data_IF_452337378028
#
_entry.id   IF_452337378028
#
_cell.length_a   1.000
_cell.length_b   1.000
_cell.length_c   1.000
_cell.angle_alpha   90.00
_cell.angle_beta   90.00
_cell.angle_gamma   90.00
#
_symmetry.space_group_name_H-M   'P 1'
#
loop_
_entity.id
_entity.type
_entity.pdbx_description
1 polymer ?
#
# COMPACT_ATOMS: atom_id res chain seq x y z
N UNK A 1 13.38 9.97 13.65
CA UNK A 1 11.75 9.27 13.57
C UNK A 1 11.38 8.23 12.76
N UNK A 2 11.36 6.72 13.48
CA UNK A 2 11.68 5.73 12.28
C UNK A 2 10.29 5.45 12.42
N UNK A 3 9.64 5.18 10.80
CA UNK A 3 8.32 5.25 10.49
C UNK A 3 8.08 4.06 11.40
N UNK A 4 7.13 4.50 12.31
CA UNK A 4 5.82 3.34 12.61
C UNK A 4 5.27 2.35 12.31
N UNK A 5 5.44 1.21 11.73
CA UNK A 5 5.57 0.40 10.78
C UNK A 5 4.39 0.08 10.39
N UNK A 6 3.78 0.19 9.34
CA UNK A 6 1.98 -0.09 9.00
C UNK A 6 1.93 -1.53 8.71
N UNK A 7 2.90 -2.28 8.74
CA UNK A 7 3.38 -3.74 8.68
C UNK A 7 4.53 -3.83 9.18
N UNK A 8 4.33 -5.21 10.39
CA UNK A 8 5.42 -5.87 10.91
C UNK A 8 5.23 -7.59 9.39
N UNK A 9 6.63 -7.66 9.67
CA UNK A 9 7.53 -8.85 8.93
C UNK A 9 7.81 -10.20 9.96
N UNK A 10 7.06 -10.90 10.02
CA UNK A 10 7.30 -11.95 10.86
C UNK A 10 8.08 -13.43 10.18
N UNK A 11 9.21 -13.46 9.79
CA UNK A 11 9.79 -14.47 8.96
C UNK A 11 9.77 -15.45 9.62
N UNK A 12 10.01 -16.06 10.85
CA UNK A 12 10.35 -16.82 11.53
C UNK A 12 8.42 -17.57 11.75
N UNK A 13 7.58 -17.07 11.92
CA UNK A 13 6.06 -17.49 11.64
C UNK A 13 5.77 -17.35 10.04
N UNK A 14 6.52 -16.95 9.47
CA UNK A 14 5.94 -17.07 8.01
C UNK A 14 4.59 -16.02 7.62
N UNK A 15 4.84 -14.86 8.54
CA UNK A 15 3.57 -14.35 8.87
C UNK A 15 3.74 -12.50 8.23
N UNK A 16 2.91 -12.08 8.41
CA UNK A 16 2.93 -10.25 8.61
C UNK A 16 1.66 -9.67 9.55
N UNK A 17 1.75 -8.88 10.26
CA UNK A 17 0.54 -8.01 10.64
C UNK A 17 0.79 -6.65 10.19
N UNK A 18 -0.74 -6.18 9.73
CA UNK A 18 -0.40 -5.20 9.35
C UNK A 18 -1.38 -4.42 10.40
N UNK A 19 -0.84 -2.88 10.57
CA UNK A 19 -1.12 -2.22 11.69
C UNK A 19 -1.99 -0.81 11.43
N UNK A 20 -1.53 -0.92 10.58
CA UNK A 20 -2.47 0.36 9.82
C UNK A 20 -3.28 -0.10 8.71
N UNK A 21 -4.80 0.19 8.55
CA UNK A 21 -5.44 -0.46 7.51
C UNK A 21 -6.34 -2.08 7.78
N UNK A 22 -6.24 -2.92 7.05
CA UNK A 22 -7.14 -4.05 7.33
C UNK A 22 -6.33 -4.28 8.34
N UNK A 23 -5.96 -4.43 9.68
CA UNK A 23 -5.48 -4.75 11.08
C UNK A 23 -5.58 -6.45 10.88
N UNK A 24 -4.71 -6.95 11.19
CA UNK A 24 -4.52 -8.54 11.46
C UNK A 24 -3.06 -9.16 11.43
N UNK A 25 -3.25 -10.17 11.24
CA UNK A 25 -2.33 -11.11 10.96
C UNK A 25 -2.81 -12.15 9.63
N UNK A 26 -1.76 -11.84 9.16
CA UNK A 26 -1.64 -13.37 7.50
C UNK A 26 -0.49 -13.68 7.39
N UNK A 27 -1.02 -14.92 6.50
CA UNK A 27 0.43 -15.29 6.19
C UNK A 27 0.72 -15.01 4.58
N UNK A 28 2.29 -15.76 4.63
CA UNK A 28 2.76 -15.68 3.37
C UNK A 28 2.38 -16.47 2.33
N UNK A 29 1.81 -17.68 2.73
CA UNK A 29 1.11 -18.55 1.97
C UNK A 29 0.11 -18.25 1.09
N UNK A 30 -0.49 -17.40 1.96
CA UNK A 30 -2.22 -16.52 1.66
C UNK A 30 -2.14 -15.86 0.39
N UNK A 31 -0.66 -15.03 0.23
CA UNK A 31 -0.71 -14.16 -0.89
C UNK A 31 -0.71 -14.56 -2.33
N UNK A 32 -1.49 -14.35 -2.38
CA UNK A 32 -0.94 -14.09 -4.22
C UNK A 32 -0.53 -12.67 -4.69
N UNK A 33 -0.27 -11.79 -4.64
CA UNK A 33 -0.27 -10.52 -5.16
C UNK A 33 -0.08 -9.08 -4.04
N UNK A 34 0.77 -8.26 -4.10
CA UNK A 34 0.88 -7.15 -3.83
C UNK A 34 0.64 -6.02 -4.85
N UNK A 35 0.09 -4.92 -4.57
CA UNK A 35 0.00 -3.81 -5.69
C UNK A 35 -0.38 -2.78 -4.91
N UNK A 36 0.77 -1.26 -5.63
CA UNK A 36 0.54 -0.20 -4.82
C UNK A 36 -0.74 0.70 -5.28
N UNK A 37 -1.56 1.09 -4.44
CA UNK A 37 -2.27 1.66 -4.73
C UNK A 37 -2.69 2.69 -3.95
N UNK A 38 -3.85 4.28 -4.55
CA UNK A 38 -3.57 5.12 -4.48
C UNK A 38 -5.38 5.87 -4.35
N UNK A 39 -5.53 5.81 -2.93
CA UNK A 39 -7.04 6.11 -2.75
C UNK A 39 -6.59 8.42 -2.80
N UNK A 40 -8.11 8.63 -3.23
CA UNK A 40 -8.57 9.97 -3.21
C UNK A 40 -8.46 10.75 -1.79
N UNK A 41 -7.81 11.48 -1.30
CA UNK A 41 -8.03 11.90 0.22
C UNK A 41 -9.38 12.40 0.25
N UNK A 42 -10.10 12.71 -0.15
CA UNK A 42 -11.66 13.11 0.23
C UNK A 42 -12.45 12.18 0.80
N UNK A 43 -12.42 10.74 0.25
CA UNK A 43 -12.88 9.67 0.47
C UNK A 43 -12.57 8.13 1.47
N UNK A 44 -10.98 8.89 2.04
CA UNK A 44 -10.45 8.35 3.41
C UNK A 44 -11.70 8.21 4.53
N UNK A 45 -12.03 7.16 5.35
CA UNK A 45 -12.64 6.91 6.00
C UNK A 45 -14.70 7.05 5.80
N UNK A 46 -14.71 7.23 4.12
CA UNK A 46 -16.08 7.79 3.62
C UNK A 46 -16.25 6.43 2.80
N UNK A 47 -15.34 5.86 2.46
CA UNK A 47 -15.75 4.55 1.43
C UNK A 47 -14.69 3.34 1.65
N UNK A 48 -15.23 2.23 1.59
CA UNK A 48 -14.52 0.72 1.56
C UNK A 48 -12.98 1.69 0.81
N UNK A 49 -12.12 1.15 2.15
CA UNK A 49 -10.87 0.90 1.93
C UNK A 49 -10.40 1.13 0.50
N UNK A 50 -9.70 1.90 -0.33
CA UNK A 50 -9.06 1.79 -1.46
C UNK A 50 -10.16 1.86 -2.47
N UNK A 51 -11.31 2.06 -2.58
CA UNK A 51 -12.46 1.89 -3.38
C UNK A 51 -12.43 3.12 -4.69
N UNK A 52 -11.99 4.39 -4.09
CA UNK A 52 -11.81 5.76 -4.77
C UNK A 52 -10.56 5.67 -5.48
N UNK A 53 -10.46 4.66 -6.48
CA UNK A 53 -8.52 4.73 -6.87
C UNK A 53 -8.58 6.05 -7.56
N UNK A 54 -6.84 6.72 -7.78
CA UNK A 54 -6.45 7.32 -8.21
C UNK A 54 -5.47 6.69 -9.42
N UNK A 55 -5.66 7.18 -10.11
CA UNK A 55 -4.53 6.60 -11.32
C UNK A 55 -3.28 7.60 -11.18
N UNK A 56 -2.48 7.02 -10.67
CA UNK A 56 -0.83 8.14 -10.84
C UNK A 56 0.03 7.56 -11.99
N UNK A 57 0.18 8.57 -13.17
CA UNK A 57 1.22 8.61 -14.25
C UNK A 57 2.16 8.24 -13.46
N UNK A 58 3.49 7.07 -13.64
CA UNK A 58 4.83 7.47 -13.53
C UNK A 58 5.77 8.36 -14.84
N UNK A 59 5.02 8.95 -16.26
CA UNK A 59 5.20 9.45 -17.16
C UNK A 59 4.90 10.99 -16.28
N UNK A 60 6.05 11.50 -16.92
CA UNK A 60 6.24 13.65 -16.69
C UNK A 60 5.35 13.83 -17.86
N UNK A 61 4.47 12.95 -18.53
CA UNK A 61 3.56 13.84 -19.39
C UNK A 61 2.65 15.13 -18.78
N UNK A 62 2.99 16.20 -19.12
CA UNK A 62 2.45 17.59 -18.69
C UNK A 62 1.03 17.44 -19.54
N UNK A 63 0.46 16.42 -19.50
CA UNK A 63 -1.26 16.65 -19.63
C UNK A 63 -1.80 16.48 -17.95
N UNK A 64 -2.70 17.99 -18.42
CA UNK A 64 -3.28 18.50 -16.68
C UNK A 64 -4.20 17.69 -16.33
N UNK A 65 -3.40 16.29 -15.64
CA UNK A 65 -3.98 16.00 -14.43
C UNK A 65 -3.97 17.00 -13.26
N UNK A 66 -4.65 17.45 -12.80
CA UNK A 66 -4.87 18.00 -11.07
C UNK A 66 -4.60 17.69 -10.06
N UNK A 67 -3.27 17.90 -9.75
CA UNK A 67 -2.45 16.96 -8.76
C UNK A 67 -3.58 16.67 -7.24
N UNK A 68 -4.21 15.54 -7.62
CA UNK A 68 -4.45 15.10 -6.21
C UNK A 68 -4.15 15.09 -5.11
N UNK A 69 -4.39 15.08 -3.48
CA UNK A 69 -4.06 14.72 -2.64
C UNK A 69 -4.57 13.52 -2.98
N UNK A 70 -3.69 12.30 -2.16
CA UNK A 70 -4.07 11.39 -2.31
C UNK A 70 -3.67 10.59 -0.85
N UNK A 71 -4.09 9.19 -0.69
CA UNK A 71 -3.08 8.39 0.29
C UNK A 71 -2.57 7.20 -0.52
N UNK A 72 -1.21 6.78 -0.31
CA UNK A 72 -0.33 5.96 -0.82
C UNK A 72 -0.68 4.42 0.27
N UNK A 73 -1.27 3.55 -0.20
CA UNK A 73 -1.26 1.83 0.40
C UNK A 73 -1.22 0.43 -0.82
N UNK A 74 -1.16 -0.35 0.18
CA UNK A 74 -0.47 -1.38 -0.49
C UNK A 74 -1.52 -2.40 -0.66
N UNK A 75 -2.27 -2.85 -1.36
CA UNK A 75 -3.38 -3.88 -1.45
C UNK A 75 -2.71 -4.79 -2.09
N UNK A 76 -2.83 -6.14 -1.22
CA UNK A 76 -2.39 -7.03 -0.70
C UNK A 76 -4.35 -8.44 -1.41
N UNK A 77 -3.71 -9.22 -2.46
CA UNK A 77 -4.61 -10.20 -2.57
C UNK A 77 -4.70 -11.41 -2.36
N UNK A 78 -5.12 -11.90 -1.35
CA UNK A 78 -5.58 -13.64 -0.58
C UNK A 78 -5.99 -14.31 -1.36
N UNK A 79 -5.25 -16.05 -0.71
CA UNK A 79 -6.13 -16.95 -2.31
C UNK A 79 -7.35 -17.33 -1.87
N UNK A 80 -8.07 -16.52 -0.67
CA UNK A 80 -9.23 -16.42 -1.09
C UNK A 80 -10.31 -15.55 -1.57
N UNK A 81 -9.65 -15.03 -2.41
CA UNK A 81 -9.87 -13.74 -2.95
C UNK A 81 -10.35 -12.66 -2.63
N UNK A 82 -10.07 -12.47 -0.83
CA UNK A 82 -10.27 -11.28 0.07
C UNK A 82 -9.28 -10.05 -0.80
N UNK A 83 -8.87 -8.96 -0.29
CA UNK A 83 -7.94 -7.92 -0.60
C UNK A 83 -7.99 -7.28 0.63
N UNK A 84 -7.23 -6.96 1.15
CA UNK A 84 -6.65 -6.42 2.76
C UNK A 84 -5.44 -4.99 2.06
N UNK A 85 -5.16 -4.12 2.57
CA UNK A 85 -4.81 -2.72 2.50
C UNK A 85 -4.21 -2.64 3.93
N UNK A 86 -2.87 -2.19 3.40
CA UNK A 86 -1.67 -0.98 4.40
C UNK A 86 -1.72 0.22 3.71
N UNK A 87 -1.86 1.36 4.47
CA UNK A 87 -2.05 2.46 4.45
C UNK A 87 -0.55 2.48 5.04
N UNK A 88 0.29 3.35 3.98
CA UNK A 88 1.30 3.55 3.87
C UNK A 88 1.96 5.56 4.33
N UNK A 89 0.94 6.10 3.52
CA UNK A 89 0.61 7.45 4.15
C UNK A 89 0.52 7.80 4.95
N UNK A 90 0.68 8.21 6.27
CA UNK A 90 0.16 8.72 7.10
C UNK A 90 -0.85 9.92 7.57
N UNK A 91 -0.55 10.60 6.36
CA UNK A 91 -1.79 11.97 6.31
C UNK A 91 -1.52 12.05 4.08
N UNK A 92 -2.81 12.84 3.89
CA UNK A 92 -3.01 13.09 2.73
C UNK A 92 -1.08 13.94 2.07
N UNK A 93 -0.91 13.25 0.89
CA UNK A 93 0.19 13.48 0.08
C UNK A 93 -0.09 14.20 -1.45
N UNK A 94 0.43 15.05 -1.83
CA UNK A 94 0.51 15.57 -3.10
C UNK A 94 1.12 14.63 -3.78
N UNK A 95 0.54 14.29 -5.09
CA UNK A 95 1.35 13.53 -5.88
C UNK A 95 2.21 14.18 -6.60
N UNK A 96 3.40 13.53 -7.16
CA UNK A 96 4.95 13.79 -7.46
C UNK A 96 5.66 14.59 -6.17
N UNK A 97 5.06 14.76 -5.20
CA UNK A 97 5.70 15.58 -4.13
C UNK A 97 7.20 14.81 -3.04
N UNK A 98 7.67 15.41 -2.35
CA UNK A 98 8.58 15.19 -1.66
C UNK A 98 7.82 13.49 -0.98
N UNK A 99 7.38 13.70 -0.42
CA UNK A 99 6.55 12.95 1.21
C UNK A 99 5.96 11.83 -0.03
N UNK A 100 4.93 11.96 -1.02
CA UNK A 100 4.61 10.92 -2.09
C UNK A 100 5.66 9.88 -2.62
N UNK A 101 6.67 10.18 -2.65
CA UNK A 101 8.09 9.45 -3.60
C UNK A 101 8.37 8.87 -2.12
N UNK A 102 8.58 9.31 -1.48
CA UNK A 102 9.03 8.52 0.28
C UNK A 102 7.81 7.76 0.49
N UNK A 103 6.95 7.65 0.50
CA UNK A 103 5.85 6.79 0.46
C UNK A 103 5.99 5.54 0.06
N UNK A 104 6.24 6.26 -1.37
CA UNK A 104 5.87 5.28 -2.75
C UNK A 104 7.45 4.52 -2.61
N UNK A 105 8.41 4.71 -2.06
CA UNK A 105 9.36 3.85 -2.05
C UNK A 105 9.04 2.68 -0.89
N UNK A 106 8.27 2.82 0.27
CA UNK A 106 7.98 2.54 0.92
C UNK A 106 7.43 1.59 0.68
N UNK A 107 5.99 1.62 0.15
CA UNK A 107 5.16 0.76 -0.69
C UNK A 107 5.72 -0.42 -1.56
N UNK A 108 7.10 0.28 -2.51
CA UNK A 108 7.33 -0.52 -3.30
C UNK A 108 8.44 -1.21 -2.48
N UNK A 109 9.33 -1.27 -1.70
CA UNK A 109 9.87 -2.02 -0.63
C UNK A 109 8.79 -3.70 0.27
N UNK A 110 8.39 -2.86 0.15
CA UNK A 110 6.97 -3.62 1.05
C UNK A 110 6.74 -4.88 -0.25
N UNK A 111 5.93 -4.69 -1.30
CA UNK A 111 5.64 -5.12 -2.57
C UNK A 111 6.67 -6.48 -2.46
N UNK A 112 7.85 -5.84 -2.89
CA UNK A 112 9.10 -6.42 -3.37
C UNK A 112 9.52 -7.71 -2.43
N UNK A 113 9.82 -7.09 -0.58
CA UNK A 113 9.78 -7.78 0.20
C UNK A 113 8.16 -9.12 -0.16
N UNK A 114 7.03 -9.08 -0.28
CA UNK A 114 5.79 -10.29 -0.38
C UNK A 114 6.52 -10.94 -1.19
N UNK A 115 6.61 -10.40 -2.23
CA UNK A 115 7.23 -11.25 -3.79
C UNK A 115 8.21 -12.04 -3.52
N UNK A 116 9.11 -11.38 -2.51
CA UNK A 116 9.88 -12.68 -2.11
C UNK A 116 9.89 -13.93 -1.31
N UNK A 117 9.13 -13.52 -0.39
CA UNK A 117 8.51 -14.52 1.03
C UNK A 117 7.90 -15.43 0.43
N UNK A 118 6.89 -14.72 -0.83
CA UNK A 118 6.19 -16.46 -1.41
C UNK A 118 6.89 -17.10 -1.90
N UNK A 119 8.52 -16.41 -2.84
CA UNK A 119 8.80 -17.41 -4.24
C UNK A 119 9.52 -18.72 -3.63
N UNK A 120 10.00 -18.37 -1.47
CA UNK A 120 10.84 -19.20 -0.82
C UNK A 120 9.76 -20.48 -0.25
N UNK A 121 8.73 -20.63 -1.07
CA UNK A 121 8.22 -21.86 -0.65
C UNK A 121 7.89 -22.65 -1.75
#
# INVERSE_FOLDING_TARGET
MSVENSILFDDENKAFSICDGSIGIYRYEDVVKGQIVYEHAKYKGKSPMFSHRVLVSTLNTSIFVEMKKVYVGVEITLLNGERVYVYISKGPVIQHNYQFKEDYKVAKQIVEKMDKRKKEE
#
